data_IF_513204526701
#
_entry.id   IF_513204526701
#
_cell.length_a   1.000
_cell.length_b   1.000
_cell.length_c   1.000
_cell.angle_alpha   90.00
_cell.angle_beta   90.00
_cell.angle_gamma   90.00
#
_symmetry.space_group_name_H-M   'P 1'
#
loop_
_entity.id
_entity.type
_entity.pdbx_description
1 polymer ?
#
# COMPACT_ATOMS: atom_id res chain seq x y z
N UNK A 1 15.59 36.37 19.08
CA UNK A 1 14.86 35.12 18.58
C UNK A 1 14.85 35.10 17.43
N UNK A 2 15.20 33.86 16.97
CA UNK A 2 15.82 33.94 15.09
C UNK A 2 14.68 32.76 14.31
N UNK A 3 14.73 33.24 13.56
CA UNK A 3 14.18 33.12 12.24
C UNK A 3 14.59 31.62 11.59
N UNK A 4 14.39 30.56 12.27
CA UNK A 4 15.84 29.60 11.65
C UNK A 4 14.99 28.25 11.70
N UNK A 5 13.82 28.37 11.91
CA UNK A 5 13.15 26.86 11.70
C UNK A 5 11.93 26.41 10.79
N UNK A 6 12.20 27.05 9.84
CA UNK A 6 11.71 26.55 8.24
C UNK A 6 12.18 26.22 7.11
N UNK A 7 13.70 26.62 7.08
CA UNK A 7 14.49 26.40 6.07
C UNK A 7 14.37 25.15 5.58
N UNK A 8 14.32 24.29 3.91
CA UNK A 8 14.73 23.10 3.97
C UNK A 8 16.48 22.63 4.35
N UNK A 9 16.72 21.45 4.33
CA UNK A 9 18.41 21.60 4.70
C UNK A 9 18.96 21.63 3.47
N UNK A 10 20.09 22.03 3.13
CA UNK A 10 21.07 22.77 2.17
C UNK A 10 22.15 21.84 2.41
N UNK A 11 22.31 21.27 1.19
CA UNK A 11 23.74 21.05 1.30
C UNK A 11 25.24 21.97 1.12
N UNK A 12 26.11 21.94 1.48
CA UNK A 12 27.12 22.99 1.22
C UNK A 12 28.65 22.01 0.45
N UNK A 13 28.18 22.18 -0.67
CA UNK A 13 29.30 21.60 -1.60
C UNK A 13 30.91 22.70 -1.84
N UNK A 14 31.86 22.05 -1.70
CA UNK A 14 33.37 23.19 -2.14
C UNK A 14 32.93 24.09 -3.12
N UNK A 15 33.71 25.23 -3.13
CA UNK A 15 33.40 26.68 -3.71
C UNK A 15 32.06 27.50 -3.05
N UNK A 16 31.89 27.44 -1.99
CA UNK A 16 30.77 28.15 -1.62
C UNK A 16 29.19 28.17 -2.17
N UNK A 17 29.16 27.21 -2.70
CA UNK A 17 27.41 26.84 -3.68
C UNK A 17 26.81 25.59 -2.30
N UNK A 18 25.37 26.29 -2.09
CA UNK A 18 24.42 25.65 -1.89
C UNK A 18 23.63 25.56 -2.45
N UNK A 19 23.13 24.05 -2.26
CA UNK A 19 22.25 23.98 -3.02
C UNK A 19 20.95 23.33 -2.18
N UNK A 20 19.66 23.37 -2.53
CA UNK A 20 18.59 22.81 -2.01
C UNK A 20 18.13 21.43 -2.17
N UNK A 21 18.16 20.54 -1.42
CA UNK A 21 18.10 19.00 -1.67
C UNK A 21 16.12 19.22 -1.24
N UNK A 22 15.84 18.28 -2.18
CA UNK A 22 14.49 17.62 -2.46
C UNK A 22 14.68 16.02 -1.19
N UNK A 23 13.34 16.07 -0.61
CA UNK A 23 13.33 15.20 0.58
C UNK A 23 12.69 14.07 -1.01
N UNK A 24 14.10 12.83 -1.02
CA UNK A 24 13.83 12.06 -1.79
C UNK A 24 12.99 10.53 -0.84
N UNK A 25 11.98 10.22 -1.16
CA UNK A 25 11.32 8.90 -0.53
C UNK A 25 12.69 7.91 -0.14
N UNK A 26 12.88 7.09 0.97
CA UNK A 26 13.78 6.41 1.40
C UNK A 26 14.13 5.18 0.25
N UNK A 27 12.51 4.59 -0.13
CA UNK A 27 12.17 3.23 -0.79
C UNK A 27 13.33 3.80 -2.62
N UNK A 28 13.03 4.81 -2.65
CA UNK A 28 14.14 5.60 -3.72
C UNK A 28 15.69 6.10 -3.16
N UNK A 29 16.08 5.76 -2.30
CA UNK A 29 17.58 5.93 -2.08
C UNK A 29 17.81 6.94 -1.15
N UNK A 30 16.81 7.88 -0.93
CA UNK A 30 16.50 9.23 0.21
C UNK A 30 18.35 9.30 1.07
N UNK A 31 18.57 8.19 1.92
CA UNK A 31 19.66 7.90 2.95
C UNK A 31 20.67 7.86 1.97
N UNK A 32 21.16 7.02 0.29
CA UNK A 32 22.33 7.09 -0.17
C UNK A 32 22.16 8.43 -0.80
N UNK A 33 21.31 9.12 -0.92
CA UNK A 33 21.58 10.39 -2.15
C UNK A 33 22.72 11.32 -1.46
N UNK A 34 22.23 11.62 0.33
CA UNK A 34 23.11 12.55 1.29
C UNK A 34 24.67 11.86 1.59
N UNK A 35 24.96 10.52 1.49
CA UNK A 35 26.49 9.91 1.77
C UNK A 35 27.32 10.42 0.67
N UNK A 36 28.44 10.93 1.28
CA UNK A 36 29.93 10.62 0.42
C UNK A 36 29.91 9.91 -0.76
N UNK A 37 29.91 10.37 -1.84
CA UNK A 37 30.31 9.42 -3.06
C UNK A 37 31.46 8.63 -2.72
N UNK A 38 31.07 6.91 -2.67
CA UNK A 38 31.63 5.62 -3.21
C UNK A 38 31.48 5.43 -4.78
N UNK A 39 32.19 6.15 -5.76
CA UNK A 39 32.44 5.71 -7.30
C UNK A 39 32.19 4.06 -7.45
N UNK A 40 31.32 3.55 -8.23
CA UNK A 40 30.55 2.35 -8.42
C UNK A 40 30.51 2.45 -9.79
N UNK A 41 30.87 1.88 -10.92
CA UNK A 41 30.70 2.17 -12.48
C UNK A 41 29.31 1.72 -12.62
N UNK A 42 28.34 1.68 -12.19
CA UNK A 42 27.30 1.20 -13.00
C UNK A 42 26.62 1.56 -14.37
N UNK A 43 26.65 -0.09 -14.99
CA UNK A 43 25.71 0.25 -16.23
C UNK A 43 24.69 0.96 -16.41
N UNK A 44 24.32 1.59 -16.99
CA UNK A 44 23.03 2.31 -17.54
C UNK A 44 21.71 1.64 -17.55
N UNK A 45 20.91 2.13 -16.38
CA UNK A 45 19.63 1.75 -16.33
C UNK A 45 18.92 1.58 -17.85
N UNK A 46 18.58 0.02 -18.13
CA UNK A 46 18.10 0.04 -19.47
C UNK A 46 16.34 -0.18 -18.72
N UNK A 47 15.37 0.34 -18.64
CA UNK A 47 14.18 0.26 -18.34
C UNK A 47 13.57 -0.83 -19.38
N UNK A 48 12.83 -2.05 -18.95
CA UNK A 48 12.70 -3.26 -20.27
C UNK A 48 11.24 -2.60 -20.70
N UNK A 49 10.93 -2.93 -22.09
CA UNK A 49 9.71 -2.32 -22.90
C UNK A 49 8.38 -2.53 -22.44
N UNK A 50 7.84 -1.38 -21.75
CA UNK A 50 6.54 -1.77 -21.09
C UNK A 50 5.81 -1.26 -21.80
N UNK A 51 6.16 -0.75 -23.10
CA UNK A 51 5.06 -0.22 -23.92
C UNK A 51 3.72 -1.17 -24.78
N UNK A 52 4.11 -2.06 -24.47
CA UNK A 52 3.06 -3.34 -25.50
C UNK A 52 1.75 -2.78 -25.30
N UNK A 53 1.26 -2.88 -26.77
CA UNK A 53 -0.27 -2.59 -26.98
C UNK A 53 -1.38 -2.97 -25.95
N UNK A 54 -1.61 -2.92 -25.33
CA UNK A 54 -3.06 -3.36 -24.16
C UNK A 54 -3.32 -2.01 -24.62
N UNK A 55 -4.82 -2.11 -24.86
CA UNK A 55 -5.78 -0.89 -25.34
C UNK A 55 -6.53 -0.90 -24.17
N UNK A 56 -5.93 0.20 -23.26
CA UNK A 56 -6.39 0.22 -21.66
C UNK A 56 -7.91 1.41 -22.15
N UNK A 57 -9.19 1.04 -21.39
CA UNK A 57 -10.25 1.82 -20.91
C UNK A 57 -9.64 3.18 -20.95
N UNK A 58 -10.54 3.71 -21.38
CA UNK A 58 -10.63 5.44 -21.65
C UNK A 58 -10.65 6.18 -19.93
N UNK A 59 -9.26 6.85 -19.90
CA UNK A 59 -8.90 7.22 -18.43
C UNK A 59 -9.47 8.54 -18.02
N UNK A 60 -10.68 8.69 -17.18
CA UNK A 60 -11.66 9.55 -17.20
C UNK A 60 -11.02 10.82 -16.34
N UNK A 61 -9.67 10.78 -16.16
CA UNK A 61 -8.78 12.13 -15.66
C UNK A 61 -8.64 12.74 -17.59
N UNK A 62 -8.76 12.15 -18.65
CA UNK A 62 -9.11 13.07 -20.10
C UNK A 62 -10.08 13.82 -19.98
N UNK A 63 -10.93 13.88 -18.95
CA UNK A 63 -12.18 14.49 -19.30
C UNK A 63 -11.93 15.89 -18.37
N UNK A 64 -10.96 16.23 -17.35
CA UNK A 64 -10.07 17.30 -17.06
C UNK A 64 -9.32 18.01 -18.00
N UNK A 65 -9.59 18.23 -19.08
CA UNK A 65 -8.28 18.38 -19.62
C UNK A 65 -8.71 19.48 -20.50
N UNK A 66 -8.49 20.60 -19.78
CA UNK A 66 -8.77 22.39 -20.30
C UNK A 66 -8.06 22.81 -21.14
N UNK A 67 -9.23 23.43 -22.16
CA UNK A 67 -8.55 23.89 -23.73
C UNK A 67 -8.59 25.84 -22.82
N UNK A 68 -7.46 26.10 -23.19
CA UNK A 68 -7.10 27.68 -22.78
C UNK A 68 -7.52 28.94 -23.79
N UNK A 69 -6.99 29.72 -23.34
CA UNK A 69 -7.49 30.55 -24.17
C UNK A 69 -7.12 30.74 -25.20
N UNK A 70 -5.82 30.43 -25.60
CA UNK A 70 -4.46 30.51 -26.78
C UNK A 70 -4.98 29.35 -27.51
N UNK A 71 -5.53 28.59 -27.06
CA UNK A 71 -5.97 27.25 -28.27
C UNK A 71 -5.42 26.18 -27.34
N UNK A 72 -4.14 26.67 -26.17
CA UNK A 72 -3.50 25.12 -26.17
C UNK A 72 -4.39 24.54 -25.59
N UNK A 73 -3.74 23.01 -24.70
CA UNK A 73 -4.47 22.18 -23.66
C UNK A 73 -3.99 21.92 -22.57
N UNK A 74 -4.17 22.51 -21.25
CA UNK A 74 -3.55 21.62 -20.38
C UNK A 74 -4.35 20.61 -18.96
N UNK A 75 -3.76 20.32 -18.50
CA UNK A 75 -4.37 19.02 -17.59
C UNK A 75 -3.26 19.34 -16.27
N UNK A 76 -4.41 19.73 -14.93
CA UNK A 76 -3.36 19.64 -13.63
C UNK A 76 -3.76 18.20 -13.15
N UNK A 77 -3.01 16.98 -12.81
CA UNK A 77 -2.97 16.27 -12.17
C UNK A 77 -2.25 16.17 -10.68
N UNK A 78 -2.97 15.30 -10.23
CA UNK A 78 -2.57 15.58 -8.42
C UNK A 78 -1.19 14.11 -8.53
N UNK A 79 -0.16 14.69 -7.83
CA UNK A 79 0.45 13.41 -8.02
C UNK A 79 1.46 13.78 -6.81
N UNK A 80 1.53 12.62 -5.56
CA UNK A 80 2.44 12.91 -4.60
C UNK A 80 3.88 13.12 -4.27
N UNK A 81 4.46 13.82 -3.62
CA UNK A 81 5.69 14.48 -3.76
C UNK A 81 6.58 13.44 -3.96
N UNK A 82 6.67 12.25 -3.10
CA UNK A 82 7.09 11.15 -2.76
C UNK A 82 7.39 10.62 -4.17
N UNK A 83 6.62 11.15 -5.25
CA UNK A 83 7.06 10.37 -6.79
C UNK A 83 7.55 11.37 -7.50
N UNK A 84 7.87 12.84 -7.02
CA UNK A 84 8.60 14.12 -8.13
C UNK A 84 9.89 13.39 -8.23
N UNK A 85 10.63 12.82 -7.24
CA UNK A 85 12.12 12.67 -8.12
C UNK A 85 12.20 11.43 -9.33
N UNK A 86 11.42 10.49 -9.32
CA UNK A 86 11.32 8.93 -9.99
C UNK A 86 10.65 9.83 -11.30
N UNK A 87 9.87 10.59 -11.32
CA UNK A 87 9.21 11.48 -12.46
C UNK A 87 10.21 12.40 -12.91
N UNK A 88 10.69 13.09 -12.07
CA UNK A 88 12.08 14.00 -12.83
C UNK A 88 12.89 13.16 -13.55
N UNK A 89 13.52 12.03 -12.73
CA UNK A 89 14.57 11.11 -12.90
C UNK A 89 15.94 11.83 -12.87
N UNK A 90 17.17 10.96 -13.66
CA UNK A 90 18.17 11.46 -13.23
C UNK A 90 18.67 12.28 -13.96
N UNK A 91 19.06 13.67 -13.50
CA UNK A 91 19.37 15.04 -14.34
C UNK A 91 18.25 15.42 -15.23
N UNK A 92 16.62 14.96 -14.88
CA UNK A 92 15.77 14.99 -15.48
C UNK A 92 15.48 14.22 -16.76
N UNK A 93 16.26 13.62 -16.83
CA UNK A 93 16.06 12.49 -18.13
C UNK A 93 14.79 11.95 -18.24
N UNK A 94 13.76 11.09 -17.25
CA UNK A 94 12.93 10.71 -17.41
C UNK A 94 11.30 11.74 -17.93
N UNK A 95 11.68 13.19 -17.10
CA UNK A 95 10.39 13.96 -17.61
C UNK A 95 11.49 14.55 -19.32
N UNK A 96 12.22 14.70 -19.37
CA UNK A 96 12.85 15.05 -20.70
C UNK A 96 12.57 13.71 -22.21
N UNK A 97 12.18 12.58 -21.55
CA UNK A 97 12.17 11.81 -22.25
C UNK A 97 10.65 11.31 -22.59
N UNK A 98 9.73 11.81 -21.43
CA UNK A 98 8.06 12.12 -21.83
C UNK A 98 7.96 13.05 -22.56
N UNK A 99 8.57 14.15 -22.02
CA UNK A 99 8.27 15.45 -23.00
C UNK A 99 8.36 15.25 -24.14
N UNK A 100 9.27 14.68 -25.08
CA UNK A 100 10.13 14.32 -26.10
C UNK A 100 9.13 13.63 -26.65
N UNK A 101 8.75 12.42 -26.07
CA UNK A 101 8.37 11.21 -26.70
C UNK A 101 6.54 11.69 -27.15
N UNK A 102 5.98 12.79 -26.39
CA UNK A 102 4.42 13.04 -26.37
C UNK A 102 4.73 14.42 -26.84
N UNK A 103 5.70 14.97 -26.99
CA UNK A 103 5.16 16.65 -27.65
C UNK A 103 4.66 17.21 -26.65
N UNK A 104 5.18 17.15 -25.33
CA UNK A 104 4.41 17.85 -24.05
C UNK A 104 4.97 18.83 -23.40
N UNK A 105 5.08 19.76 -22.19
CA UNK A 105 5.51 20.31 -21.36
C UNK A 105 4.91 19.75 -20.18
N UNK A 106 5.87 19.23 -19.60
CA UNK A 106 5.37 18.76 -17.89
C UNK A 106 6.54 19.79 -16.64
N UNK A 107 5.30 20.15 -16.33
CA UNK A 107 5.94 21.20 -14.67
C UNK A 107 5.61 20.45 -13.86
N UNK A 108 6.58 19.91 -13.03
CA UNK A 108 7.24 19.28 -11.52
C UNK A 108 6.86 20.43 -10.67
N UNK A 109 5.68 20.27 -9.82
CA UNK A 109 5.79 21.53 -8.67
C UNK A 109 6.68 21.48 -7.79
N UNK A 110 7.37 22.85 -7.76
CA UNK A 110 8.24 23.22 -6.78
C UNK A 110 7.86 23.60 -5.35
N UNK A 111 8.50 23.71 -4.20
CA UNK A 111 8.29 23.78 -2.80
C UNK A 111 7.57 25.29 -3.32
N UNK A 112 7.98 26.07 -3.96
CA UNK A 112 7.94 27.96 -3.78
C UNK A 112 6.27 27.77 -4.81
N UNK A 113 5.59 26.79 -5.19
CA UNK A 113 4.39 26.35 -5.85
C UNK A 113 3.06 26.22 -5.64
N UNK A 114 2.31 27.25 -5.53
CA UNK A 114 1.31 27.59 -4.78
C UNK A 114 0.48 26.24 -4.54
N UNK A 115 0.57 25.56 -5.89
CA UNK A 115 -0.40 23.86 -6.15
C UNK A 115 0.84 22.75 -6.16
N UNK A 116 0.18 21.90 -5.53
CA UNK A 116 1.63 20.53 -5.84
C UNK A 116 0.94 19.61 -6.77
N UNK A 117 -0.04 19.88 -8.06
CA UNK A 117 -0.58 19.04 -9.20
C UNK A 117 0.42 19.26 -10.27
N UNK A 118 1.08 18.41 -10.69
CA UNK A 118 1.83 18.71 -12.07
C UNK A 118 0.77 18.76 -13.21
N UNK A 119 1.72 19.59 -13.88
CA UNK A 119 1.31 20.62 -15.03
C UNK A 119 1.47 19.94 -16.55
N UNK A 120 0.79 19.66 -17.43
CA UNK A 120 1.02 18.96 -18.31
C UNK A 120 0.49 19.98 -19.62
N UNK A 121 1.51 20.24 -20.36
CA UNK A 121 0.74 21.00 -21.42
C UNK A 121 1.12 20.62 -22.81
N UNK A 122 0.27 21.06 -23.83
CA UNK A 122 0.40 20.63 -25.25
C UNK A 122 -0.87 21.68 -26.05
N UNK A 123 -0.18 21.42 -27.76
CA UNK A 123 -1.20 22.49 -28.62
C UNK A 123 -2.13 21.44 -28.76
N UNK A 124 -2.25 19.95 -28.81
CA UNK A 124 -2.89 19.04 -29.30
C UNK A 124 -3.14 18.56 -27.91
N UNK A 125 -4.95 18.27 -28.22
CA UNK A 125 -5.44 17.16 -26.52
C UNK A 125 -4.86 15.51 -26.87
N UNK A 126 -4.41 14.73 -27.87
CA UNK A 126 -4.12 13.42 -28.05
C UNK A 126 -2.40 13.68 -27.24
N UNK A 127 -2.16 14.88 -27.03
CA UNK A 127 -0.62 14.78 -27.16
C UNK A 127 -0.85 14.79 -25.59
N UNK A 128 -0.89 15.47 -25.19
CA UNK A 128 -2.06 15.76 -23.42
C UNK A 128 -1.95 14.20 -22.65
N UNK A 129 -3.09 13.65 -23.48
CA UNK A 129 -3.56 12.16 -23.16
C UNK A 129 -2.43 11.36 -23.15
N UNK A 130 -1.51 11.15 -24.51
CA UNK A 130 -0.22 10.38 -24.56
C UNK A 130 0.73 10.95 -23.59
N UNK A 131 0.89 11.70 -23.30
CA UNK A 131 1.67 12.23 -21.89
C UNK A 131 0.71 11.95 -20.61
N UNK A 132 -0.05 11.89 -19.89
CA UNK A 132 -0.82 11.50 -19.43
C UNK A 132 -0.35 9.88 -18.99
N UNK A 133 -0.76 8.87 -19.80
CA UNK A 133 -0.92 7.64 -19.78
C UNK A 133 0.61 7.36 -19.61
N UNK A 134 1.67 7.86 -20.22
CA UNK A 134 3.38 7.60 -20.02
C UNK A 134 3.46 8.05 -18.06
N UNK A 135 3.09 9.00 -18.08
CA UNK A 135 3.15 9.56 -16.46
C UNK A 135 2.61 8.32 -15.69
N UNK A 136 1.10 7.77 -15.41
CA UNK A 136 0.44 6.79 -15.46
C UNK A 136 1.33 5.51 -15.20
N UNK A 137 1.61 4.99 -15.84
CA UNK A 137 2.47 3.86 -16.57
C UNK A 137 3.67 3.89 -15.25
N UNK A 138 4.71 5.80 -15.46
CA UNK A 138 5.71 5.81 -14.44
C UNK A 138 5.00 5.44 -13.08
N UNK A 139 4.27 6.52 -12.88
CA UNK A 139 3.63 5.97 -11.60
C UNK A 139 3.37 4.67 -10.92
N UNK A 140 2.60 3.99 -11.28
CA UNK A 140 2.27 2.81 -10.96
C UNK A 140 3.28 1.51 -10.78
N UNK A 141 4.66 1.87 -11.69
CA UNK A 141 6.08 1.27 -11.86
C UNK A 141 6.79 1.68 -10.50
N UNK A 142 6.71 2.80 -9.85
CA UNK A 142 7.56 3.41 -9.11
C UNK A 142 6.51 3.07 -7.92
N UNK A 143 5.32 2.92 -7.44
CA UNK A 143 4.55 2.51 -6.28
C UNK A 143 4.90 1.25 -6.04
N UNK A 144 4.68 0.30 -7.33
CA UNK A 144 4.82 -1.30 -7.10
C UNK A 144 6.73 -1.51 -6.41
N UNK A 145 7.41 -0.52 -6.38
CA UNK A 145 8.90 -0.67 -5.45
C UNK A 145 8.27 -0.33 -4.20
N UNK A 146 7.50 0.46 -3.27
CA UNK A 146 7.34 1.07 -2.10
C UNK A 146 6.37 0.13 -1.50
N UNK A 147 6.85 0.34 -0.47
CA UNK A 147 6.36 -0.20 0.77
C UNK A 147 4.78 0.00 1.66
N UNK A 148 4.20 -0.90 1.10
CA UNK A 148 2.91 -0.77 2.14
C UNK A 148 2.51 -0.03 2.99
N UNK A 149 1.59 0.55 2.83
CA UNK A 149 1.51 1.98 4.05
C UNK A 149 0.21 1.48 4.57
N UNK A 150 -0.92 1.39 3.82
CA UNK A 150 -2.51 0.86 4.48
C UNK A 150 -3.22 -0.39 4.04
N UNK A 151 -3.87 -0.64 5.07
CA UNK A 151 -4.66 -2.24 4.66
C UNK A 151 -6.71 -2.19 4.79
N UNK A 152 -7.08 -2.80 4.10
CA UNK A 152 -8.46 -2.42 4.53
C UNK A 152 -8.62 -3.88 5.67
N UNK A 153 -9.30 -3.91 6.84
CA UNK A 153 -9.30 -4.94 7.92
C UNK A 153 -10.92 -4.91 8.09
N UNK A 154 -11.19 -5.97 8.43
CA UNK A 154 -11.96 -6.71 9.29
C UNK A 154 -11.82 -7.24 10.57
N UNK A 155 -12.22 -6.23 11.64
CA UNK A 155 -11.51 -6.54 13.17
C UNK A 155 -12.81 -7.33 13.88
N UNK A 156 -11.44 -8.99 14.58
CA UNK A 156 -11.55 -9.92 15.35
C UNK A 156 -11.79 -9.66 16.41
N UNK A 157 -11.08 -8.66 16.93
CA UNK A 157 -10.60 -8.48 18.73
C UNK A 157 -11.66 -7.83 19.88
N UNK A 158 -12.95 -9.06 19.57
CA UNK A 158 -13.82 -8.62 20.41
C UNK A 158 -14.92 -10.24 20.28
N UNK A 159 -15.15 -10.53 21.39
CA UNK A 159 -16.24 -11.46 21.56
C UNK A 159 -15.72 -13.10 21.53
N UNK A 160 -16.48 -13.93 21.13
CA UNK A 160 -15.90 -15.34 21.35
C UNK A 160 -14.28 -15.56 20.68
N UNK A 161 -14.21 -15.26 19.27
CA UNK A 161 -12.80 -15.65 18.78
C UNK A 161 -11.48 -14.78 19.10
N UNK A 162 -12.03 -13.49 19.86
CA UNK A 162 -11.19 -13.15 20.79
C UNK A 162 -10.57 -13.95 22.34
N UNK A 163 -11.51 -14.31 22.98
CA UNK A 163 -11.41 -15.24 23.58
C UNK A 163 -10.81 -16.51 23.68
N UNK A 164 -11.43 -17.16 22.47
CA UNK A 164 -10.57 -18.22 21.74
C UNK A 164 -9.81 -18.27 21.28
N UNK A 165 -9.23 -17.42 21.08
CA UNK A 165 -7.51 -16.91 20.40
C UNK A 165 -6.96 -16.43 21.64
N UNK A 166 -7.10 -16.10 22.71
CA UNK A 166 -6.26 -15.92 23.97
C UNK A 166 -6.02 -17.72 24.50
N UNK A 167 -7.24 -18.06 24.56
CA UNK A 167 -7.31 -20.15 24.69
C UNK A 167 -6.68 -20.47 24.15
N UNK A 168 -5.83 -20.29 23.07
CA UNK A 168 -5.04 -20.71 21.83
C UNK A 168 -3.93 -20.38 22.11
N UNK A 169 -3.65 -19.03 22.38
CA UNK A 169 -1.98 -18.59 22.57
C UNK A 169 -1.81 -19.27 23.61
N UNK A 170 -2.66 -19.58 25.18
CA UNK A 170 -2.41 -19.68 26.36
C UNK A 170 -1.78 -21.13 26.52
N UNK A 171 -2.74 -22.49 25.37
CA UNK A 171 -2.44 -23.51 25.53
C UNK A 171 -0.79 -23.83 24.42
N UNK A 172 -0.72 -23.23 23.41
CA UNK A 172 0.44 -23.25 22.58
C UNK A 172 1.68 -23.04 23.33
N UNK A 173 1.64 -21.78 23.91
CA UNK A 173 2.58 -21.32 24.77
C UNK A 173 3.17 -22.38 26.20
N UNK A 174 2.09 -22.68 26.70
CA UNK A 174 2.12 -24.00 28.15
C UNK A 174 2.98 -25.15 27.56
N UNK A 175 2.98 -25.47 26.29
CA UNK A 175 3.15 -26.75 25.67
C UNK A 175 4.93 -26.49 25.68
N UNK A 176 5.21 -24.96 25.65
CA UNK A 176 6.93 -24.88 25.49
C UNK A 176 7.80 -25.41 24.13
N UNK A 177 6.99 -25.44 22.96
CA UNK A 177 7.52 -25.70 21.88
C UNK A 177 8.68 -24.98 21.52
N UNK A 178 9.78 -25.81 21.16
CA UNK A 178 11.20 -25.14 20.98
C UNK A 178 11.04 -24.11 20.08
N UNK A 179 11.92 -22.65 19.97
CA UNK A 179 11.85 -21.75 19.07
C UNK A 179 10.13 -20.81 19.00
N UNK A 180 8.97 -20.89 19.95
CA UNK A 180 7.68 -20.63 19.91
C UNK A 180 7.55 -19.77 20.81
N UNK A 181 7.18 -18.56 21.00
CA UNK A 181 7.48 -17.83 22.35
C UNK A 181 6.07 -16.85 21.77
N UNK A 182 6.29 -15.44 22.81
CA UNK A 182 5.19 -14.77 23.15
C UNK A 182 4.63 -13.71 21.88
N UNK A 183 6.09 -13.36 21.79
CA UNK A 183 6.49 -12.23 20.20
C UNK A 183 6.02 -12.89 19.34
N UNK A 184 5.78 -13.92 19.05
CA UNK A 184 5.30 -14.61 17.40
C UNK A 184 4.00 -14.53 17.11
N UNK A 185 2.86 -14.25 18.58
CA UNK A 185 1.95 -14.09 18.31
C UNK A 185 1.26 -12.42 18.03
N UNK A 186 0.36 -12.27 16.88
CA UNK A 186 -0.29 -11.38 17.12
C UNK A 186 -1.07 -10.33 18.47
N UNK A 187 -0.84 -9.37 18.52
CA UNK A 187 -1.42 -8.63 19.65
C UNK A 187 -3.18 -8.67 19.50
N UNK A 188 -4.00 -9.51 20.51
CA UNK A 188 -5.38 -9.75 21.01
C UNK A 188 -6.22 -8.73 20.38
N UNK A 189 -5.34 -7.90 20.52
CA UNK A 189 -6.34 -6.33 20.18
C UNK A 189 -6.28 -6.07 18.84
N UNK A 190 -5.64 -7.01 17.97
CA UNK A 190 -4.97 -6.44 16.35
C UNK A 190 -5.08 -7.94 15.77
N UNK A 191 -6.05 -8.84 16.33
CA UNK A 191 -6.43 -9.98 15.43
C UNK A 191 -7.64 -9.36 14.43
N UNK A 192 -7.25 -9.41 13.02
CA UNK A 192 -8.39 -9.44 12.00
C UNK A 192 -8.08 -10.02 10.65
N UNK A 193 -8.63 -9.78 9.37
CA UNK A 193 -8.90 -9.99 8.49
C UNK A 193 -8.24 -9.15 7.54
N UNK A 194 -7.54 -9.40 6.78
CA UNK A 194 -6.92 -8.40 5.79
C UNK A 194 -7.75 -8.71 4.61
N UNK A 195 -8.48 -7.70 3.83
CA UNK A 195 -9.19 -7.71 2.55
C UNK A 195 -8.68 -7.08 1.39
N UNK A 196 -7.43 -6.06 1.59
CA UNK A 196 -6.41 -5.82 0.29
C UNK A 196 -5.42 -4.88 0.94
N UNK A 197 -4.28 -4.18 0.39
CA UNK A 197 -2.97 -3.65 0.89
C UNK A 197 -3.01 -2.77 -0.33
N UNK A 198 -2.25 -1.63 0.77
CA UNK A 198 -2.24 -0.45 -0.33
C UNK A 198 -1.00 0.20 -0.72
N UNK A 199 -0.49 1.54 -1.14
CA UNK A 199 0.27 2.52 -0.74
C UNK A 199 -0.46 3.76 -1.08
N UNK A 200 -0.51 4.78 0.05
CA UNK A 200 -1.30 6.04 -0.04
C UNK A 200 -0.56 6.70 0.14
N UNK A 201 0.14 7.40 -0.04
CA UNK A 201 1.58 8.77 0.20
C UNK A 201 1.12 10.00 0.88
N UNK A 202 -0.24 10.45 0.45
CA UNK A 202 -0.08 11.94 1.16
C UNK A 202 -1.95 11.77 1.61
N UNK A 203 -2.44 12.65 2.16
CA UNK A 203 -3.89 13.06 2.79
C UNK A 203 -4.90 12.97 1.18
N UNK A 204 -4.36 13.48 0.34
CA UNK A 204 -5.48 13.24 -0.80
C UNK A 204 -5.50 11.61 -1.30
N UNK A 205 -4.96 11.10 -1.30
CA UNK A 205 -5.26 9.88 -2.02
C UNK A 205 -5.18 9.02 -0.33
N UNK A 206 -5.63 9.30 0.70
CA UNK A 206 -6.12 8.92 1.64
C UNK A 206 -7.15 9.23 2.05
N UNK A 207 -8.09 10.40 1.53
CA UNK A 207 -8.88 11.17 1.37
C UNK A 207 -9.63 10.06 0.23
N UNK A 208 -9.03 10.34 -0.93
CA UNK A 208 -9.45 9.06 -2.36
C UNK A 208 -9.84 7.97 -1.77
N UNK A 209 -8.76 7.00 -1.31
CA UNK A 209 -8.99 5.42 -0.92
C UNK A 209 -10.34 5.73 0.21
N UNK A 210 -10.48 6.63 0.90
CA UNK A 210 -11.53 5.75 1.78
C UNK A 210 -13.24 6.58 0.84
N UNK A 211 -12.76 7.22 0.26
CA UNK A 211 -14.34 8.06 -1.10
C UNK A 211 -14.32 6.19 -1.79
N UNK A 212 -13.56 5.64 -2.39
CA UNK A 212 -13.30 4.55 -3.05
C UNK A 212 -13.87 3.64 -2.07
N UNK A 213 -14.00 3.31 -1.19
CA UNK A 213 -14.26 2.32 0.04
C UNK A 213 -15.27 2.59 0.07
N UNK A 214 -15.85 3.92 0.09
CA UNK A 214 -17.42 4.13 0.33
C UNK A 214 -18.66 4.21 -1.09
N UNK A 215 -17.96 4.04 -2.02
CA UNK A 215 -18.07 3.76 -3.46
C UNK A 215 -18.46 2.38 -3.64
N UNK A 216 -17.96 1.14 -2.85
CA UNK A 216 -17.66 -0.05 -2.59
C UNK A 216 -19.35 -0.75 -1.82
N UNK A 217 -19.84 0.45 -1.25
CA UNK A 217 -20.94 -0.10 -0.56
C UNK A 217 -22.15 -0.29 -1.40
N UNK A 218 -22.29 0.24 -2.81
CA UNK A 218 -23.23 -0.55 -3.84
C UNK A 218 -23.24 -1.88 -3.67
N UNK A 219 -22.16 -2.43 -3.69
CA UNK A 219 -22.36 -4.57 -3.82
C UNK A 219 -22.97 -5.11 -2.41
N UNK A 220 -22.69 -4.16 -1.22
CA UNK A 220 -23.98 -4.67 -0.36
C UNK A 220 -24.86 -4.94 -0.45
N UNK A 221 -25.57 -3.79 -1.76
CA UNK A 221 -27.23 -4.24 -1.81
C UNK A 221 -27.95 -6.04 -2.15
N UNK A 222 -26.58 -6.39 -2.84
CA UNK A 222 -27.14 -8.09 -3.12
C UNK A 222 -26.75 -8.99 -1.97
N UNK A 223 -25.88 -8.42 -0.85
CA UNK A 223 -25.57 -9.52 -0.04
C UNK A 223 -25.90 -9.18 1.40
N UNK A 224 -26.26 -10.54 1.73
CA UNK A 224 -26.97 -10.26 3.64
C UNK A 224 -25.70 -10.17 4.35
N UNK A 225 -26.08 -8.67 5.04
CA UNK A 225 -25.31 -8.03 5.91
C UNK A 225 -26.48 -8.22 7.54
N UNK A 226 -25.83 -8.32 9.12
CA UNK A 226 -24.30 -8.42 8.94
C UNK A 226 -23.45 -9.77 8.23
N UNK A 227 -22.41 -9.61 8.13
CA UNK A 227 -21.52 -10.68 7.31
C UNK A 227 -21.22 -11.95 8.61
N UNK A 228 -21.66 -13.04 8.25
CA UNK A 228 -21.52 -14.06 9.45
C UNK A 228 -20.13 -14.77 9.18
N UNK A 229 -19.48 -15.40 10.35
CA UNK A 229 -17.91 -15.28 10.48
C UNK A 229 -17.61 -16.68 10.87
N UNK A 230 -17.37 -17.79 10.18
CA UNK A 230 -16.35 -19.09 11.19
C UNK A 230 -15.28 -19.10 10.97
N UNK A 231 -14.64 -19.20 12.31
CA UNK A 231 -13.19 -19.07 12.24
C UNK A 231 -12.81 -20.39 12.68
N UNK A 232 -12.27 -21.61 12.31
CA UNK A 232 -11.94 -22.68 12.73
C UNK A 232 -10.47 -23.20 11.83
N UNK A 233 -9.48 -23.82 12.01
CA UNK A 233 -8.44 -24.58 11.60
C UNK A 233 -7.45 -24.00 11.58
N UNK A 234 -6.21 -24.17 11.68
CA UNK A 234 -5.10 -23.33 11.22
C UNK A 234 -4.42 -24.07 10.36
N UNK A 235 -4.11 -23.02 9.83
CA UNK A 235 -3.09 -23.52 8.45
C UNK A 235 -1.69 -22.67 8.40
N UNK A 236 -0.90 -22.99 7.14
CA UNK A 236 0.32 -21.96 6.72
C UNK A 236 0.34 -21.63 5.10
N UNK A 237 1.33 -19.99 5.33
CA UNK A 237 1.06 -19.75 4.42
C UNK A 237 1.99 -20.18 3.42
N UNK A 238 2.92 -21.16 3.63
CA UNK A 238 3.97 -21.85 2.98
C UNK A 238 4.02 -23.44 3.20
N UNK A 239 4.45 -24.40 1.86
CA UNK A 239 4.24 -26.05 1.98
C UNK A 239 4.91 -26.53 3.31
N UNK A 240 5.95 -25.88 3.74
CA UNK A 240 6.78 -26.67 4.76
C UNK A 240 6.64 -26.45 6.49
N UNK A 241 5.66 -27.20 7.61
CA UNK A 241 5.74 -26.61 8.63
C UNK A 241 6.69 -27.02 9.78
N UNK A 242 7.89 -27.08 8.46
CA UNK A 242 9.00 -26.89 9.53
C UNK A 242 9.69 -25.71 9.89
N UNK A 243 9.26 -24.92 9.12
CA UNK A 243 10.10 -23.62 8.21
C UNK A 243 8.86 -22.67 7.95
N UNK A 244 8.13 -22.32 9.12
CA UNK A 244 6.67 -21.53 9.46
C UNK A 244 7.22 -20.06 9.34
N UNK A 245 6.36 -18.94 8.68
CA UNK A 245 6.93 -17.67 8.55
C UNK A 245 5.60 -16.99 8.87
N UNK A 246 4.36 -17.52 8.90
CA UNK A 246 3.13 -17.09 8.89
C UNK A 246 1.98 -18.49 9.42
N UNK A 247 1.37 -18.22 10.40
CA UNK A 247 0.21 -19.14 10.88
C UNK A 247 -1.01 -18.66 11.19
N UNK A 248 -1.65 -19.03 10.26
CA UNK A 248 -3.30 -18.62 10.55
C UNK A 248 -4.65 -19.14 10.99
N UNK A 249 -5.91 -18.70 11.15
CA UNK A 249 -6.96 -19.02 11.57
C UNK A 249 -7.48 -19.26 9.58
N UNK A 250 -8.42 -20.67 9.75
CA UNK A 250 -9.30 -20.25 8.05
C UNK A 250 -10.44 -19.75 8.51
N UNK A 251 -11.10 -19.16 7.93
CA UNK A 251 -12.23 -18.30 8.00
C UNK A 251 -13.31 -18.65 6.53
N UNK A 252 -14.26 -18.74 7.22
CA UNK A 252 -15.49 -19.31 6.33
C UNK A 252 -16.82 -18.27 6.28
N UNK A 253 -16.72 -17.59 5.07
CA UNK A 253 -17.62 -16.20 4.92
C UNK A 253 -18.14 -16.48 3.77
N UNK A 254 -19.28 -17.11 2.77
CA UNK A 254 -19.36 -16.91 1.19
C UNK A 254 -19.70 -15.21 1.07
N UNK A 255 -20.53 -14.89 1.37
CA UNK A 255 -21.05 -12.72 1.82
C UNK A 255 -19.63 -12.33 1.74
N UNK A 256 -19.10 -12.60 2.78
CA UNK A 256 -17.63 -11.80 2.96
C UNK A 256 -17.25 -11.83 1.86
N UNK A 257 -16.72 -13.09 1.05
CA UNK A 257 -15.39 -13.54 0.28
C UNK A 257 -15.93 -12.60 -0.68
N UNK A 258 -17.33 -12.73 -1.59
CA UNK A 258 -17.63 -12.34 -2.49
C UNK A 258 -17.74 -10.56 -2.39
N UNK A 259 -18.03 -10.04 -1.49
CA UNK A 259 -17.38 -8.76 -1.11
C UNK A 259 -16.14 -8.48 -1.44
N UNK A 260 -15.07 -8.75 -0.45
CA UNK A 260 -13.70 -8.99 -0.54
C UNK A 260 -12.97 -8.59 -2.17
N UNK A 261 -13.31 -9.24 -2.75
CA UNK A 261 -13.57 -9.97 -4.17
C UNK A 261 -13.75 -8.85 -5.18
N UNK A 262 -14.68 -8.18 -4.83
CA UNK A 262 -15.21 -6.92 -5.36
C UNK A 262 -14.29 -5.81 -5.10
N UNK A 263 -14.52 -5.60 -4.39
CA UNK A 263 -13.08 -4.63 -3.40
C UNK A 263 -11.77 -4.75 -3.50
N UNK A 264 -11.53 -6.01 -3.70
CA UNK A 264 -10.00 -5.91 -4.23
C UNK A 264 -10.19 -5.31 -5.92
N UNK A 265 -11.06 -5.57 -6.59
CA UNK A 265 -11.00 -5.80 -8.26
C UNK A 265 -10.88 -4.35 -8.39
N UNK A 266 -12.02 -3.32 -7.76
CA UNK A 266 -12.52 -2.32 -7.94
C UNK A 266 -10.97 -1.29 -7.46
N UNK A 267 -10.60 -1.53 -6.35
CA UNK A 267 -9.30 -1.26 -5.81
C UNK A 267 -7.89 -1.24 -6.71
N UNK A 268 -8.07 -2.60 -7.67
CA UNK A 268 -7.07 -2.67 -8.51
C UNK A 268 -7.20 -1.43 -9.87
N UNK A 269 -8.19 -0.80 -9.94
CA UNK A 269 -8.30 0.10 -11.02
C UNK A 269 -8.23 1.07 -10.83
N UNK A 270 -7.59 1.69 -9.06
CA UNK A 270 -7.92 2.83 -8.51
C UNK A 270 -6.04 3.27 -8.85
N UNK A 271 -4.96 2.29 -8.54
CA UNK A 271 -3.55 2.08 -8.62
C UNK A 271 -3.38 2.84 -7.16
N UNK A 272 -3.98 2.72 -6.62
CA UNK A 272 -3.55 2.60 -5.13
C UNK A 272 -3.34 1.30 -4.47
N UNK A 273 -3.35 -0.11 -5.27
CA UNK A 273 -3.10 -1.44 -4.58
C UNK A 273 -1.46 -1.65 -4.09
N UNK A 274 -0.83 -2.37 -3.64
CA UNK A 274 0.65 -2.91 -3.62
C UNK A 274 0.53 -3.67 -4.31
N UNK A 275 2.51 -4.48 -4.38
CA UNK A 275 2.36 -5.20 -5.75
C UNK A 275 1.68 -6.25 -5.66
N UNK A 276 1.44 -7.30 -4.31
CA UNK A 276 0.88 -8.30 -4.40
C UNK A 276 -0.49 -8.68 -4.69
N UNK A 277 -1.05 -7.07 -4.29
CA UNK A 277 -2.40 -7.06 -4.60
C UNK A 277 -2.94 -6.32 -6.12
N UNK A 278 -1.92 -6.18 -6.83
CA UNK A 278 -2.11 -5.85 -8.13
C UNK A 278 -2.90 -6.78 -9.34
N UNK A 279 -2.03 -8.18 -9.04
CA UNK A 279 -2.44 -8.94 -9.92
C UNK A 279 -3.24 -10.06 -9.56
N UNK A 280 -3.83 -9.94 -7.93
CA UNK A 280 -4.10 -11.07 -7.45
C UNK A 280 -6.17 -10.88 -7.28
N UNK A 281 -6.24 -12.42 -7.89
CA UNK A 281 -7.31 -12.97 -8.87
C UNK A 281 -8.82 -12.73 -7.46
N UNK A 282 -8.38 -13.35 -6.47
CA UNK A 282 -9.38 -13.35 -4.93
C UNK A 282 -8.51 -12.99 -3.60
N UNK A 283 -9.20 -12.42 -2.53
CA UNK A 283 -8.86 -12.50 -1.03
C UNK A 283 -8.82 -13.84 -0.65
N UNK A 284 -7.67 -14.16 -0.25
CA UNK A 284 -7.81 -15.44 0.77
C UNK A 284 -8.31 -15.06 2.66
N UNK A 285 -9.32 -14.83 2.26
CA UNK A 285 -9.98 -14.80 3.62
C UNK A 285 -9.07 -15.74 4.82
N UNK A 286 -7.96 -14.84 5.70
CA UNK A 286 -7.59 -15.57 7.04
C UNK A 286 -7.31 -14.29 8.18
N UNK A 287 -7.27 -15.41 9.46
CA UNK A 287 -6.53 -14.25 10.16
C UNK A 287 -5.32 -15.08 10.70
N UNK A 288 -4.58 -14.18 10.46
CA UNK A 288 -3.27 -14.22 10.96
C UNK A 288 -2.86 -14.76 12.99
N UNK A 289 -2.63 -15.66 13.10
CA UNK A 289 -2.35 -16.07 14.32
C UNK A 289 -0.93 -15.97 14.62
N UNK A 290 -0.17 -16.43 14.17
CA UNK A 290 1.72 -16.08 14.65
C UNK A 290 2.23 -15.83 13.10
N UNK A 291 2.94 -14.83 13.82
CA UNK A 291 4.00 -14.27 12.42
C UNK A 291 5.32 -13.88 12.69
N UNK A 292 6.38 -14.63 12.04
CA UNK A 292 8.19 -14.39 12.59
C UNK A 292 8.08 -13.29 12.13
N UNK A 293 7.25 -12.39 11.49
CA UNK A 293 8.01 -10.93 11.48
C UNK A 293 7.78 -9.58 12.59
N UNK A 294 7.36 -10.61 13.87
CA UNK A 294 6.77 -9.83 14.71
C UNK A 294 7.83 -9.75 15.72
N UNK A 295 8.73 -10.70 15.95
CA UNK A 295 9.84 -10.50 16.57
C UNK A 295 11.22 -9.52 15.87
N UNK A 296 11.14 -8.85 17.02
CA UNK A 296 12.44 -7.43 16.37
C UNK A 296 13.89 -7.76 16.09
N UNK A 297 14.13 -8.84 17.06
CA UNK A 297 15.60 -9.62 16.50
C UNK A 297 15.81 -11.01 15.67
N UNK A 298 14.98 -11.06 15.58
CA UNK A 298 15.17 -12.88 14.66
C UNK A 298 13.77 -12.70 13.57
N UNK A 299 13.54 -12.36 12.46
CA UNK A 299 12.33 -12.37 11.75
C UNK A 299 12.91 -14.15 10.87
N UNK A 300 13.44 -15.09 11.22
CA UNK A 300 13.51 -16.51 10.79
C UNK A 300 12.66 -17.03 11.06
N UNK A 301 12.36 -18.30 10.29
CA UNK A 301 10.74 -18.97 9.81
C UNK A 301 11.20 -19.86 11.85
N UNK A 302 10.17 -20.37 11.81
CA UNK A 302 10.38 -21.11 12.84
C UNK A 302 9.53 -22.54 12.65
N UNK A 303 9.31 -23.62 13.73
CA UNK A 303 8.93 -24.88 13.54
C UNK A 303 7.43 -25.02 13.93
N UNK A 304 6.63 -25.40 12.76
CA UNK A 304 5.24 -25.19 13.21
C UNK A 304 4.68 -26.52 13.28
N UNK A 305 5.19 -27.37 13.08
CA UNK A 305 4.45 -28.72 12.73
C UNK A 305 3.84 -29.32 14.19
N UNK A 306 4.16 -29.15 15.32
CA UNK A 306 3.97 -29.64 16.80
C UNK A 306 2.63 -28.75 16.57
N UNK A 307 2.67 -27.73 16.40
CA UNK A 307 1.48 -27.18 16.69
C UNK A 307 0.14 -27.29 15.67
N UNK A 308 0.83 -27.49 14.56
CA UNK A 308 -0.39 -27.97 13.54
C UNK A 308 -1.18 -28.91 13.64
N UNK A 309 -0.10 -30.40 14.38
CA UNK A 309 -0.32 -31.31 14.85
C UNK A 309 -1.41 -31.56 16.30
N UNK A 310 -1.56 -30.63 17.22
CA UNK A 310 -1.76 -30.38 17.91
C UNK A 310 -3.25 -29.79 18.09
N UNK A 311 -2.88 -28.81 17.01
CA UNK A 311 -4.38 -27.47 16.93
C UNK A 311 -5.08 -27.23 15.70
N UNK A 312 -4.64 -28.42 14.73
CA UNK A 312 -5.00 -28.11 13.04
C UNK A 312 -6.53 -27.83 13.23
N UNK A 313 -7.31 -28.35 14.12
CA UNK A 313 -8.62 -28.31 13.81
C UNK A 313 -9.11 -27.15 14.91
N UNK A 314 -8.71 -26.75 15.86
CA UNK A 314 -9.29 -25.51 16.73
C UNK A 314 -10.05 -24.50 16.18
N UNK A 315 -11.03 -24.99 17.03
CA UNK A 315 -12.17 -24.14 17.15
C UNK A 315 -12.38 -22.77 17.40
N UNK A 316 -12.12 -21.34 16.80
CA UNK A 316 -12.48 -20.08 17.11
C UNK A 316 -13.55 -19.79 17.55
N UNK A 317 -14.67 -20.14 16.93
CA UNK A 317 -16.25 -20.09 17.17
C UNK A 317 -16.58 -18.92 15.93
N UNK A 318 -17.92 -18.35 16.21
CA UNK A 318 -18.39 -17.20 15.03
C UNK A 318 -18.17 -15.67 15.08
N UNK A 319 -18.22 -14.92 14.44
CA UNK A 319 -17.96 -13.33 14.56
C UNK A 319 -19.39 -12.93 13.15
N UNK A 320 -19.46 -11.80 13.96
CA UNK A 320 -20.07 -11.15 13.04
C UNK A 320 -19.13 -9.82 12.72
N UNK A 321 -19.44 -9.50 11.14
CA UNK A 321 -18.64 -8.04 10.26
C UNK A 321 -20.04 -6.75 10.55
N UNK A 322 -19.70 -6.25 10.31
CA UNK A 322 -20.55 -4.91 10.39
C UNK A 322 -19.68 -3.54 9.99
N UNK A 323 -18.73 -3.57 9.55
CA UNK A 323 -17.55 -2.53 9.29
C UNK A 323 -16.52 -3.17 8.39
N UNK A 324 -15.64 -2.68 7.76
CA UNK A 324 -14.62 -2.21 7.51
C UNK A 324 -14.09 -1.45 7.16
N UNK A 325 -12.73 -1.59 8.01
CA UNK A 325 -11.26 -0.52 8.44
C UNK A 325 -10.14 -0.43 7.28
N UNK A 326 -10.33 0.97 6.87
CA UNK A 326 -8.98 1.76 6.17
C UNK A 326 -7.93 1.59 7.18
N UNK A 327 -6.61 0.80 7.77
CA UNK A 327 -5.63 1.28 8.33
C UNK A 327 -4.74 1.36 8.01
N UNK A 328 -4.14 2.17 8.72
CA UNK A 328 -2.37 2.26 8.65
C UNK A 328 -1.64 1.39 9.02
N UNK A 329 -0.80 0.89 8.33
CA UNK A 329 0.02 -0.70 8.65
C UNK A 329 1.08 -0.24 9.90
N UNK A 330 1.51 -0.85 10.74
CA UNK A 330 2.50 -0.98 11.93
C UNK A 330 2.17 0.25 12.87
N UNK A 331 0.75 0.57 12.79
CA UNK A 331 0.76 2.10 14.21
C UNK A 331 -0.32 1.46 15.41
N UNK A 332 -0.60 -0.36 15.39
CA UNK A 332 -0.88 -0.93 16.78
C UNK A 332 -0.38 -0.81 17.51
N UNK A 333 1.46 0.20 17.82
CA UNK A 333 1.68 0.73 18.84
C UNK A 333 1.21 2.22 19.10
N UNK A 334 0.63 2.80 18.00
CA UNK A 334 0.40 4.27 18.32
C UNK A 334 -0.74 4.53 19.13
N UNK A 335 -1.77 3.52 18.72
CA UNK A 335 -2.82 3.47 19.42
C UNK A 335 -3.64 2.05 20.83
N UNK A 336 -4.33 2.19 21.02
CA UNK A 336 -4.29 1.58 22.63
C UNK A 336 -5.45 0.57 21.85
N UNK A 337 -6.47 0.33 21.14
CA UNK A 337 -7.53 -0.71 20.82
C UNK A 337 -7.29 -1.38 19.30
N UNK A 338 -6.34 -0.89 18.66
CA UNK A 338 -6.41 -1.75 17.39
C UNK A 338 -5.34 -1.02 16.36
N UNK A 339 -5.75 -0.67 15.33
CA UNK A 339 -4.09 0.15 13.94
C UNK A 339 -5.24 1.71 14.38
N UNK A 340 -4.32 2.68 13.55
CA UNK A 340 -4.94 4.14 13.25
C UNK A 340 -5.66 3.79 12.72
N UNK A 341 -7.00 4.23 12.45
CA UNK A 341 -8.13 3.79 11.34
C UNK A 341 -8.06 5.40 10.67
N UNK A 342 -7.56 5.34 9.40
CA UNK A 342 -7.98 6.58 8.31
C UNK A 342 -9.81 6.38 7.50
N UNK A 343 -10.37 5.71 7.75
CA UNK A 343 -11.99 5.72 7.49
C UNK A 343 -12.64 4.30 7.68
N UNK A 344 -14.07 4.12 7.51
CA UNK A 344 -14.78 2.81 7.67
C UNK A 344 -15.55 3.00 6.59
N UNK A 345 -15.92 1.96 6.47
CA UNK A 345 -17.50 1.70 5.81
C UNK A 345 -18.28 1.07 6.62
N UNK A 346 -19.40 1.51 7.38
CA UNK A 346 -20.18 0.18 7.80
C UNK A 346 -21.47 0.41 7.22
N UNK A 347 -22.13 -1.00 7.96
CA UNK A 347 -22.96 -1.47 7.07
C UNK A 347 -24.01 -2.41 7.72
#
# INVERSE_FOLDING_TARGET
MSRNVLAPPTQRMSHNRNYRVNVVHDDFGGSKWNSKNQSSTSKGYEEQDLYGDEDYEDDGTECNIEEQPDGSFKLALHVPKSFYGGLIGFKGSTKRRIETESKTTIHVPRQTDASNDLIIRSNERSNVCSALRKVRLLLDSLRKRMRPTHFLAVPLNSGQVKDRFMELKQKILDAQLPGVDSELFISERCIHLTLGVYVLLDDAERKNAVNELQTCRQWLADLTTPFELKVKGLEIMNDDPSSVRVLYACVESPQLQQFADKCLKHFQTTGFCATDNNTRDNIKLHMTVLNSRYREENNSSFDGSEILKRFSDFDFGTAQCNEVHLCVLKSSREVEDFYKITGSLKF
#
